data_IF_644085797804
#
_entry.id   IF_644085797804
#
_cell.length_a   1.000
_cell.length_b   1.000
_cell.length_c   1.000
_cell.angle_alpha   90.00
_cell.angle_beta   90.00
_cell.angle_gamma   90.00
#
_symmetry.space_group_name_H-M   'P 1'
#
loop_
_entity.id
_entity.type
_entity.pdbx_description
1 polymer ?
#
# COMPACT_ATOMS: atom_id res chain seq x y z
N UNK A 1 4.50 26.03 0.19
CA UNK A 1 6.02 26.12 -1.60
C UNK A 1 5.21 26.15 -2.45
N UNK A 2 6.08 26.43 -3.76
CA UNK A 2 5.16 26.38 -4.82
C UNK A 2 6.40 25.56 -5.72
N UNK A 3 6.47 24.81 -6.46
CA UNK A 3 6.85 23.62 -6.96
C UNK A 3 6.80 23.81 -8.94
N UNK A 4 7.41 23.97 -9.64
CA UNK A 4 7.38 23.82 -11.20
C UNK A 4 7.50 22.22 -11.88
N UNK A 5 6.40 22.03 -12.24
CA UNK A 5 6.55 20.51 -12.98
C UNK A 5 6.43 20.76 -14.33
N UNK A 6 7.31 19.69 -15.28
CA UNK A 6 7.33 19.70 -16.27
C UNK A 6 6.47 18.75 -16.87
N UNK A 7 4.99 19.13 -17.67
CA UNK A 7 3.88 18.07 -18.06
C UNK A 7 4.28 18.39 -19.64
N UNK A 8 3.93 17.15 -20.33
CA UNK A 8 3.63 17.24 -21.87
C UNK A 8 2.13 17.67 -21.86
N UNK A 9 2.22 17.73 -23.14
CA UNK A 9 0.86 18.79 -23.90
C UNK A 9 -0.58 17.44 -23.77
N UNK A 10 -0.02 16.38 -24.31
CA UNK A 10 -0.92 15.24 -24.37
C UNK A 10 -1.50 15.16 -22.83
N UNK A 11 -0.57 14.91 -21.80
CA UNK A 11 -0.87 14.40 -20.27
C UNK A 11 -1.41 15.90 -19.64
N UNK A 12 -1.58 16.86 -20.29
CA UNK A 12 -1.90 18.31 -19.51
C UNK A 12 -3.42 18.43 -20.33
N UNK A 13 -3.57 18.40 -21.56
CA UNK A 13 -4.99 17.91 -22.20
C UNK A 13 -5.85 16.94 -21.91
N UNK A 14 -5.34 15.92 -21.23
CA UNK A 14 -5.90 15.04 -20.47
C UNK A 14 -5.77 15.24 -18.54
N UNK A 15 -5.56 15.67 -18.09
CA UNK A 15 -5.59 16.33 -16.76
C UNK A 15 -7.12 17.56 -16.88
N UNK A 16 -6.87 18.45 -18.12
CA UNK A 16 -7.97 19.50 -18.28
C UNK A 16 -9.55 18.89 -18.30
N UNK A 17 -9.35 18.20 -19.68
CA UNK A 17 -10.81 17.15 -19.29
C UNK A 17 -10.97 16.26 -18.29
N UNK A 18 -10.41 15.75 -17.28
CA UNK A 18 -11.01 14.91 -16.36
C UNK A 18 -11.23 16.00 -15.30
N UNK A 19 -10.32 17.37 -15.13
CA UNK A 19 -11.14 18.52 -14.09
C UNK A 19 -12.57 18.98 -14.62
N UNK A 20 -12.39 19.10 -15.79
CA UNK A 20 -14.25 19.39 -15.97
C UNK A 20 -14.83 18.34 -16.02
N UNK A 21 -14.33 16.92 -16.22
CA UNK A 21 -15.08 15.53 -16.07
C UNK A 21 -15.64 16.19 -14.49
N UNK A 22 -14.68 16.36 -13.68
CA UNK A 22 -15.06 16.11 -12.18
C UNK A 22 -15.58 17.39 -11.37
N UNK A 23 -15.51 18.17 -12.02
CA UNK A 23 -15.87 19.91 -11.90
C UNK A 23 -14.46 20.37 -10.76
N UNK A 24 -13.73 19.93 -10.90
CA UNK A 24 -12.57 20.24 -10.15
C UNK A 24 -11.10 20.86 -10.75
N UNK A 25 -10.62 21.69 -10.28
CA UNK A 25 -9.45 22.41 -10.97
C UNK A 25 -8.18 21.47 -11.47
N UNK A 26 -7.95 21.70 -12.47
CA UNK A 26 -6.90 20.84 -12.95
C UNK A 26 -5.62 20.82 -11.93
N UNK A 27 -5.15 22.16 -11.12
CA UNK A 27 -4.59 21.53 -10.00
C UNK A 27 -4.64 20.99 -8.97
N UNK A 28 -5.89 20.64 -8.78
CA UNK A 28 -6.27 19.82 -7.71
C UNK A 28 -6.39 18.46 -8.09
N UNK A 29 -6.52 18.45 -9.61
CA UNK A 29 -6.63 16.71 -10.01
C UNK A 29 -5.06 16.52 -9.86
N UNK A 30 -4.10 17.36 -10.09
CA UNK A 30 -2.81 16.92 -9.99
C UNK A 30 -1.99 16.59 -8.65
N UNK A 31 -2.33 17.48 -7.89
CA UNK A 31 -2.08 17.20 -6.27
C UNK A 31 -2.71 16.11 -6.21
N UNK A 32 -3.81 15.72 -6.21
CA UNK A 32 -4.18 14.64 -5.28
C UNK A 32 -3.94 13.28 -6.40
N UNK A 33 -3.73 13.07 -7.93
CA UNK A 33 -2.56 12.50 -8.51
C UNK A 33 -0.92 12.10 -7.67
N UNK A 34 -0.82 12.94 -7.59
CA UNK A 34 0.61 12.56 -6.84
C UNK A 34 0.70 12.65 -5.67
N UNK A 35 -0.54 12.92 -4.67
CA UNK A 35 -0.50 12.69 -3.15
C UNK A 35 -0.95 10.54 -3.36
N UNK A 36 -1.98 10.38 -4.72
CA UNK A 36 -2.35 8.82 -4.24
C UNK A 36 -0.89 8.04 -5.30
N UNK A 37 -0.20 8.63 -5.41
CA UNK A 37 1.60 8.01 -6.26
C UNK A 37 2.33 7.57 -5.10
N UNK A 38 2.27 8.56 -3.84
CA UNK A 38 3.43 8.57 -3.26
C UNK A 38 3.01 7.86 -1.70
N UNK A 39 1.28 7.60 -1.65
CA UNK A 39 0.91 6.99 -0.79
C UNK A 39 1.09 5.50 -0.84
N UNK A 40 0.98 5.63 -2.37
CA UNK A 40 1.22 3.87 -3.06
C UNK A 40 2.67 3.64 -2.63
N UNK A 41 3.63 4.21 -3.18
CA UNK A 41 4.82 4.26 -3.30
C UNK A 41 5.40 4.20 -2.02
N UNK A 42 5.00 4.82 -0.86
CA UNK A 42 5.10 4.65 0.46
C UNK A 42 4.51 3.47 1.12
N UNK A 43 3.50 2.74 1.14
CA UNK A 43 2.68 1.80 1.38
C UNK A 43 3.56 0.21 0.74
N UNK A 44 4.03 0.48 -0.63
CA UNK A 44 4.47 -0.85 -1.09
C UNK A 44 5.99 -0.97 -0.55
N UNK A 45 6.74 0.17 -0.45
CA UNK A 45 8.15 0.09 0.57
C UNK A 45 7.74 0.10 2.07
N UNK A 46 6.98 0.22 2.97
CA UNK A 46 6.76 -0.36 3.72
C UNK A 46 6.46 -1.92 4.13
N UNK A 47 5.71 -2.48 3.32
CA UNK A 47 5.68 -3.86 2.65
C UNK A 47 6.55 -5.03 2.61
N UNK A 48 7.51 -4.09 1.87
CA UNK A 48 8.66 -4.65 1.35
C UNK A 48 9.87 -4.93 2.76
N UNK A 49 9.80 -3.58 3.29
CA UNK A 49 10.66 -3.68 4.58
C UNK A 49 10.27 -4.74 5.55
N UNK A 50 9.04 -4.57 5.96
CA UNK A 50 8.37 -5.51 6.69
C UNK A 50 8.68 -7.12 6.26
N UNK A 51 8.49 -7.76 5.21
CA UNK A 51 8.55 -8.78 4.44
C UNK A 51 10.37 -9.01 4.47
N UNK A 52 11.48 -7.64 4.28
CA UNK A 52 12.33 -7.95 4.55
C UNK A 52 13.19 -8.00 6.57
N UNK A 53 12.10 -7.67 7.19
CA UNK A 53 12.54 -7.84 8.71
C UNK A 53 11.92 -9.13 9.07
N UNK A 54 10.60 -9.46 8.87
CA UNK A 54 10.76 -10.86 8.98
C UNK A 54 11.09 -12.06 8.52
N UNK A 55 11.80 -12.16 7.69
CA UNK A 55 13.01 -12.74 6.95
C UNK A 55 14.12 -12.65 7.87
N UNK A 56 14.59 -11.31 8.11
CA UNK A 56 15.63 -11.79 9.12
C UNK A 56 15.81 -12.20 10.38
N UNK A 57 14.44 -11.84 11.00
CA UNK A 57 14.00 -12.63 11.85
C UNK A 57 14.04 -13.91 12.23
N UNK A 58 13.77 -14.57 10.83
CA UNK A 58 13.52 -15.99 10.60
C UNK A 58 14.91 -16.41 10.24
N UNK A 59 15.66 -15.86 9.92
CA UNK A 59 17.19 -16.36 9.97
C UNK A 59 17.90 -16.10 11.05
N UNK A 60 17.36 -15.25 12.38
CA UNK A 60 18.49 -15.69 13.60
C UNK A 60 17.48 -16.31 14.33
N UNK A 61 16.03 -16.57 14.31
CA UNK A 61 15.61 -17.10 15.61
C UNK A 61 14.91 -18.63 15.27
N UNK A 62 15.12 -18.75 13.52
CA UNK A 62 14.48 -19.71 13.09
C UNK A 62 12.64 -20.19 12.88
N UNK A 63 12.12 -19.15 13.70
CA UNK A 63 10.61 -19.03 14.32
C UNK A 63 9.81 -19.01 12.64
N UNK A 64 8.99 -20.20 12.56
CA UNK A 64 7.60 -19.31 11.41
C UNK A 64 6.58 -19.88 11.80
N UNK A 65 5.55 -19.44 10.82
CA UNK A 65 4.12 -20.46 10.74
C UNK A 65 4.09 -20.74 9.50
N UNK A 66 3.20 -21.85 9.38
CA UNK A 66 2.97 -22.17 8.19
C UNK A 66 1.69 -21.75 6.98
N UNK A 67 1.81 -21.54 5.73
CA UNK A 67 0.96 -21.25 5.31
C UNK A 67 -0.40 -21.41 5.54
N UNK A 68 -0.31 -22.62 5.96
CA UNK A 68 -1.84 -23.52 6.30
C UNK A 68 -2.58 -22.76 7.45
N UNK A 69 -1.54 -22.23 8.46
CA UNK A 69 -1.98 -22.32 9.99
C UNK A 69 -2.29 -20.75 9.46
N UNK A 70 -1.60 -19.90 9.34
CA UNK A 70 -2.18 -18.25 9.16
C UNK A 70 -3.18 -18.01 8.10
N UNK A 71 -3.82 -18.79 7.42
CA UNK A 71 -5.01 -18.68 6.40
C UNK A 71 -6.07 -19.02 7.01
N UNK A 72 -5.75 -20.54 8.00
CA UNK A 72 -7.02 -20.97 8.97
C UNK A 72 -7.47 -19.75 9.90
N UNK A 73 -5.97 -19.40 10.85
CA UNK A 73 -6.14 -18.12 11.69
C UNK A 73 -7.22 -17.20 10.92
N UNK A 74 -6.40 -16.68 9.72
CA UNK A 74 -7.23 -15.37 9.40
C UNK A 74 -8.78 -15.64 8.42
N UNK A 75 -9.08 -17.20 8.59
CA UNK A 75 -10.44 -17.57 8.12
C UNK A 75 -11.17 -17.57 9.62
N UNK A 76 -10.95 -17.09 10.14
CA UNK A 76 -11.70 -16.74 11.52
C UNK A 76 -12.04 -15.27 11.64
N UNK A 77 -11.19 -14.60 11.47
CA UNK A 77 -11.51 -13.00 11.45
C UNK A 77 -12.89 -12.35 11.12
N UNK A 78 -13.25 -11.48 11.98
CA UNK A 78 -14.74 -11.23 11.54
C UNK A 78 -15.74 -12.13 11.95
N UNK A 79 -15.22 -13.25 12.75
CA UNK A 79 -16.69 -14.25 13.21
C UNK A 79 -16.79 -13.98 14.29
N UNK A 80 -18.17 -14.81 15.27
CA UNK A 80 -17.96 -15.31 16.72
C UNK A 80 -16.86 -16.10 17.09
N UNK A 81 -16.04 -17.07 16.16
CA UNK A 81 -15.18 -17.78 15.97
C UNK A 81 -13.46 -17.08 15.89
N UNK A 82 -13.28 -15.64 16.30
CA UNK A 82 -12.23 -15.60 15.73
C UNK A 82 -11.39 -15.95 17.24
N UNK A 83 -10.21 -16.08 16.78
CA UNK A 83 -9.21 -16.64 17.76
C UNK A 83 -7.64 -16.07 17.84
N UNK A 84 -7.35 -16.00 18.90
CA UNK A 84 -5.85 -15.61 18.89
C UNK A 84 -4.85 -15.85 17.70
N UNK A 85 -3.77 -15.00 17.68
CA UNK A 85 -2.29 -15.14 16.57
C UNK A 85 -2.19 -16.73 17.13
N UNK A 86 -2.31 -17.87 15.65
CA UNK A 86 -0.78 -18.93 16.04
C UNK A 86 0.56 -18.57 16.42
N UNK A 87 0.96 -19.16 17.55
CA UNK A 87 2.44 -19.68 18.47
C UNK A 87 3.31 -19.68 16.98
N UNK A 88 3.98 -19.15 16.88
CA UNK A 88 5.58 -19.67 15.73
C UNK A 88 6.08 -21.30 15.95
N UNK A 89 6.31 -21.98 15.29
CA UNK A 89 7.46 -22.98 15.49
C UNK A 89 8.35 -22.48 15.64
N UNK A 90 9.45 -23.34 16.82
CA UNK A 90 11.06 -23.65 16.75
C UNK A 90 11.45 -24.11 15.10
#
# INVERSE_FOLDING_TARGET
MATSIKIDDDLKGRIQRLAETRQRSAHWIMREALKQYVEREEARESFKQEALASWEAYQENGRYLTGAEARSWLSTWGTDTETEAPKCHE
#
